data_IF_484608107535
#
_entry.id   IF_484608107535
#
_cell.length_a   1.000
_cell.length_b   1.000
_cell.length_c   1.000
_cell.angle_alpha   90.00
_cell.angle_beta   90.00
_cell.angle_gamma   90.00
#
_symmetry.space_group_name_H-M   'P 1'
#
loop_
_entity.id
_entity.type
_entity.pdbx_description
1 polymer ?
#
# COMPACT_ATOMS: atom_id res chain seq x y z
N UNK A 1 9.09 -0.66 -5.67
CA UNK A 1 8.57 0.94 -5.24
C UNK A 1 6.98 0.57 -4.45
N UNK A 2 6.79 2.11 -3.72
CA UNK A 2 6.13 1.86 -2.93
C UNK A 2 4.88 3.32 -3.39
N UNK A 3 3.91 3.03 -3.99
CA UNK A 3 3.13 3.91 -4.73
C UNK A 3 1.55 3.95 -3.81
N UNK A 4 0.90 5.33 -3.36
CA UNK A 4 -0.38 5.62 -2.36
C UNK A 4 -0.99 6.59 -3.23
N UNK A 5 -2.44 6.15 -2.97
CA UNK A 5 -3.34 7.26 -3.95
C UNK A 5 -4.31 7.38 -2.90
N UNK A 6 -5.22 8.48 -2.59
CA UNK A 6 -6.31 9.17 -2.17
C UNK A 6 -7.65 8.72 -2.73
N UNK A 7 -8.29 7.76 -1.90
CA UNK A 7 -9.74 8.17 -2.66
C UNK A 7 -10.94 8.08 -1.57
N UNK A 8 -11.67 9.14 -2.34
CA UNK A 8 -13.20 9.22 -1.14
C UNK A 8 -14.08 8.24 -1.72
N UNK A 9 -14.18 7.45 -0.45
CA UNK A 9 -15.26 6.10 -0.23
C UNK A 9 -16.34 6.40 0.84
N UNK A 10 -17.58 6.37 0.49
CA UNK A 10 -18.60 6.69 1.77
C UNK A 10 -18.24 7.93 2.80
N UNK A 11 -17.53 9.04 2.56
CA UNK A 11 -17.18 9.95 3.21
C UNK A 11 -16.00 10.04 4.02
N UNK A 12 -14.86 8.75 3.95
CA UNK A 12 -13.69 8.95 4.24
C UNK A 12 -13.24 8.30 3.56
N UNK A 13 -11.68 9.64 3.96
CA UNK A 13 -10.44 9.38 3.28
C UNK A 13 -9.98 7.57 3.25
N UNK A 14 -9.91 7.60 2.06
CA UNK A 14 -8.81 6.15 1.97
C UNK A 14 -7.51 6.36 1.60
N UNK A 15 -6.64 5.93 1.91
CA UNK A 15 -4.97 5.56 0.86
C UNK A 15 -5.12 4.14 0.68
N UNK A 16 -4.53 3.63 -0.36
CA UNK A 16 -4.47 2.69 -1.38
C UNK A 16 -2.70 2.71 -1.06
N UNK A 17 -2.69 1.63 -0.98
CA UNK A 17 -0.65 1.49 -0.75
C UNK A 17 -0.83 0.37 -1.79
N UNK A 18 0.33 0.04 -2.51
CA UNK A 18 0.81 -0.58 -3.25
C UNK A 18 2.44 -0.83 -2.83
N UNK A 19 3.03 -2.24 -2.22
CA UNK A 19 4.08 -2.93 -2.33
C UNK A 19 4.12 -3.67 -3.26
N UNK A 20 5.24 -3.61 -3.92
CA UNK A 20 6.23 -4.00 -5.27
C UNK A 20 7.68 -4.73 -4.73
N UNK A 21 8.11 -5.87 -5.17
CA UNK A 21 9.72 -6.18 -5.13
C UNK A 21 9.66 -7.06 -5.94
N UNK A 22 10.77 -6.90 -7.16
CA UNK A 22 11.18 -7.84 -8.47
C UNK A 22 11.48 -9.14 -7.38
N UNK A 23 11.09 -10.43 -8.30
CA UNK A 23 11.48 -11.55 -8.18
C UNK A 23 11.84 -12.12 -9.73
N UNK A 24 12.19 -13.67 -9.59
CA UNK A 24 13.16 -14.16 -10.88
C UNK A 24 12.14 -14.12 -11.98
N UNK A 25 10.87 -14.34 -11.86
CA UNK A 25 9.71 -14.30 -12.85
C UNK A 25 9.06 -12.67 -13.07
N UNK A 26 9.29 -12.04 -12.60
CA UNK A 26 8.71 -10.70 -12.26
C UNK A 26 8.47 -9.51 -11.05
N UNK A 27 7.65 -9.73 -10.14
CA UNK A 27 7.18 -8.76 -9.18
C UNK A 27 6.57 -9.50 -8.32
N UNK A 28 6.57 -10.07 -6.97
CA UNK A 28 5.46 -9.61 -6.10
C UNK A 28 4.68 -8.44 -5.53
N UNK A 29 4.08 -8.31 -5.23
CA UNK A 29 2.66 -7.53 -5.09
C UNK A 29 1.89 -7.61 -3.95
N UNK A 30 1.38 -6.44 -3.34
CA UNK A 30 0.15 -6.30 -1.89
C UNK A 30 -0.02 -5.09 -2.32
N UNK A 31 -1.26 -4.75 -2.32
CA UNK A 31 -2.42 -3.94 -2.75
C UNK A 31 -3.14 -3.80 -1.15
N UNK A 32 -3.56 -2.65 -0.83
CA UNK A 32 -3.90 -2.45 0.56
C UNK A 32 -4.32 -1.50 1.14
N UNK A 33 -5.50 -0.90 1.87
CA UNK A 33 -5.96 0.30 2.18
C UNK A 33 -5.64 0.85 3.65
N UNK A 34 -5.36 1.93 3.81
CA UNK A 34 -5.56 2.44 5.12
C UNK A 34 -6.68 3.51 5.27
N UNK A 35 -7.25 3.92 6.36
CA UNK A 35 -7.44 2.96 7.45
C UNK A 35 -8.00 1.89 7.29
N UNK A 36 -7.74 1.17 7.90
CA UNK A 36 -8.42 -0.71 8.17
C UNK A 36 -7.50 -1.44 7.57
N UNK A 37 -6.28 -1.49 6.93
CA UNK A 37 -5.16 -2.69 6.62
C UNK A 37 -5.85 -3.46 5.88
N UNK A 38 -7.10 -3.22 5.04
CA UNK A 38 -7.63 -4.50 3.98
C UNK A 38 -6.70 -4.74 2.63
N UNK A 39 -6.27 -6.12 2.93
CA UNK A 39 -5.57 -6.63 1.64
C UNK A 39 -7.00 -6.77 0.41
N UNK A 40 -6.92 -6.45 -0.52
CA UNK A 40 -7.97 -6.70 -1.82
C UNK A 40 -7.10 -7.29 -2.80
N UNK A 41 -5.41 -7.37 -2.90
CA UNK A 41 -5.01 -7.99 -4.17
C UNK A 41 -3.16 -8.39 -3.15
N UNK A 42 -3.02 -9.54 -3.64
CA UNK A 42 -1.55 -10.13 -3.47
C UNK A 42 -1.26 -11.26 -4.24
N UNK A 43 0.20 -11.37 -4.62
CA UNK A 43 0.81 -12.29 -5.04
C UNK A 43 2.26 -12.55 -4.90
N UNK A 44 2.73 -13.57 -4.46
CA UNK A 44 4.59 -13.68 -4.22
C UNK A 44 4.95 -13.51 -2.74
N UNK A 45 4.24 -12.66 -1.64
CA UNK A 45 4.39 -12.56 -0.64
C UNK A 45 3.70 -14.11 0.46
N UNK A 46 4.79 -13.80 1.07
CA UNK A 46 3.99 -15.21 2.12
C UNK A 46 3.36 -14.15 3.35
N UNK A 47 2.39 -15.23 4.24
CA UNK A 47 1.42 -14.71 5.26
C UNK A 47 2.61 -13.80 5.95
N UNK A 48 3.16 -13.97 6.41
CA UNK A 48 4.52 -13.35 7.35
C UNK A 48 4.73 -12.17 7.26
N UNK A 49 5.04 -12.23 5.57
CA UNK A 49 5.41 -11.12 4.73
C UNK A 49 4.62 -9.93 4.81
N UNK A 50 2.98 -10.60 4.66
CA UNK A 50 1.92 -9.36 4.61
C UNK A 50 1.88 -8.87 5.94
N UNK A 51 2.15 -9.78 6.84
CA UNK A 51 1.94 -9.13 8.04
C UNK A 51 2.81 -8.05 8.82
N UNK A 52 4.17 -8.46 7.80
CA UNK A 52 5.52 -7.70 8.46
C UNK A 52 5.10 -5.86 7.58
N UNK A 53 4.46 -6.12 6.45
CA UNK A 53 4.47 -4.90 5.75
C UNK A 53 2.80 -3.99 5.95
N UNK A 54 2.42 -4.71 6.43
CA UNK A 54 0.55 -4.20 7.44
C UNK A 54 0.89 -3.36 8.15
N UNK A 55 1.88 -4.32 8.89
CA UNK A 55 2.74 -3.73 10.37
C UNK A 55 3.27 -2.24 9.66
N UNK A 56 4.58 -1.89 8.76
CA UNK A 56 5.22 -1.53 8.27
C UNK A 56 4.10 -0.15 8.10
N UNK A 57 3.07 -0.58 6.97
CA UNK A 57 2.12 0.71 6.72
C UNK A 57 1.47 1.19 7.69
N UNK A 58 1.12 0.45 8.43
CA UNK A 58 0.32 0.94 10.14
C UNK A 58 1.63 2.25 10.58
N UNK A 59 2.50 1.74 10.78
CA UNK A 59 3.63 2.27 11.87
C UNK A 59 3.92 3.74 10.82
N UNK A 60 3.82 3.96 9.63
CA UNK A 60 4.39 5.11 9.13
C UNK A 60 2.87 5.31 8.26
N UNK A 61 1.82 5.23 9.13
CA UNK A 61 0.72 5.47 8.42
C UNK A 61 0.58 7.02 7.85
N UNK A 62 1.05 8.10 9.06
CA UNK A 62 1.50 9.57 8.96
C UNK A 62 2.26 9.73 7.55
N UNK A 63 3.35 9.17 7.30
CA UNK A 63 3.87 9.29 6.23
C UNK A 63 3.39 9.28 5.04
N UNK A 64 2.62 7.63 4.80
CA UNK A 64 1.79 7.61 3.75
C UNK A 64 0.54 8.71 3.35
N UNK A 65 0.12 9.07 4.39
CA UNK A 65 -1.05 9.92 4.12
C UNK A 65 0.03 11.31 3.78
N UNK A 66 0.98 12.18 3.99
CA UNK A 66 1.26 13.12 3.50
C UNK A 66 1.89 12.68 2.29
N UNK A 67 2.19 12.01 2.01
CA UNK A 67 2.49 11.46 0.05
C UNK A 67 1.58 11.26 -0.67
N UNK A 68 -0.02 10.62 0.02
CA UNK A 68 -1.04 10.91 -0.73
C UNK A 68 -1.64 12.11 -1.32
N UNK A 69 -1.45 12.84 0.24
CA UNK A 69 -1.99 13.97 -0.26
C UNK A 69 -1.11 14.66 -1.19
N UNK A 70 -0.08 15.15 -1.58
CA UNK A 70 0.80 15.53 -1.64
C UNK A 70 1.03 15.06 -3.63
N UNK A 71 -0.02 13.76 -4.13
CA UNK A 71 0.40 13.12 -5.06
C UNK A 71 0.58 12.23 -5.71
N UNK A 72 1.09 11.40 -4.66
CA UNK A 72 1.76 10.12 -5.02
C UNK A 72 2.26 9.66 -5.77
N UNK A 73 3.62 10.12 -5.53
CA UNK A 73 4.67 10.22 -6.41
C UNK A 73 4.34 9.75 -7.94
N UNK A 74 4.00 11.02 -8.72
CA UNK A 74 4.29 11.03 -10.53
C UNK A 74 5.27 10.31 -10.56
N UNK A 75 4.72 9.33 -11.31
CA UNK A 75 5.33 8.38 -12.63
C UNK A 75 5.37 7.38 -12.87
N UNK A 76 4.20 7.05 -14.17
CA UNK A 76 3.87 5.56 -14.14
C UNK A 76 5.52 4.67 -15.01
#
# INVERSE_FOLDING_TARGET
MTHSALLEKDGFDIVKVHFERPNEDGFDFLDMTLPGEIVYKSFGFSEDEILKLKRYAKNNSSLIWDFAQKGGGENA
#
